data_IF_845856021747
#
_entry.id   IF_845856021747
#
_cell.length_a   1.000
_cell.length_b   1.000
_cell.length_c   1.000
_cell.angle_alpha   90.00
_cell.angle_beta   90.00
_cell.angle_gamma   90.00
#
_symmetry.space_group_name_H-M   'P 1'
#
loop_
_entity.id
_entity.type
_entity.pdbx_description
1 polymer ?
#
# COMPACT_ATOMS: atom_id res chain seq x y z
N UNK A 1 8.98 -10.79 -18.43
CA UNK A 1 9.90 -10.83 -18.35
C UNK A 1 9.74 -9.77 -17.05
N UNK A 2 10.09 -10.08 -15.43
CA UNK A 2 9.89 -8.74 -14.44
C UNK A 2 11.42 -8.44 -13.93
N UNK A 3 12.57 -9.01 -14.33
CA UNK A 3 13.99 -8.95 -14.21
C UNK A 3 14.41 -7.40 -14.30
N UNK A 4 13.79 -6.66 -14.76
CA UNK A 4 14.06 -5.36 -14.75
C UNK A 4 13.20 -4.03 -14.74
N UNK A 5 11.94 -4.47 -14.26
CA UNK A 5 11.14 -3.64 -13.59
C UNK A 5 11.82 -3.43 -12.37
N UNK A 6 11.59 -2.09 -11.75
CA UNK A 6 12.10 -1.40 -10.04
C UNK A 6 10.72 -1.35 -9.25
N UNK A 7 11.00 -1.57 -8.23
CA UNK A 7 9.46 -1.28 -7.18
C UNK A 7 9.53 0.02 -7.02
N UNK A 8 8.89 1.05 -7.50
CA UNK A 8 8.72 2.34 -7.06
C UNK A 8 8.50 2.98 -5.68
N UNK A 9 9.03 3.82 -4.86
CA UNK A 9 9.39 4.28 -3.76
C UNK A 9 8.22 5.60 -3.54
N UNK A 10 6.94 4.90 -2.48
CA UNK A 10 6.30 6.18 -2.33
C UNK A 10 6.18 6.11 -1.10
N UNK A 11 6.31 6.86 -0.69
CA UNK A 11 6.73 8.16 0.80
C UNK A 11 5.11 7.85 1.15
N UNK A 12 5.05 7.49 2.71
CA UNK A 12 4.18 7.68 3.79
C UNK A 12 3.71 8.91 3.68
N UNK A 13 2.41 9.35 3.71
CA UNK A 13 2.30 10.76 3.78
C UNK A 13 1.61 11.09 4.95
N UNK A 14 0.98 10.06 5.83
CA UNK A 14 0.62 10.25 7.30
C UNK A 14 1.35 8.62 8.27
N UNK A 15 1.93 8.96 9.41
CA UNK A 15 2.73 8.12 10.09
C UNK A 15 2.24 6.89 10.31
N UNK A 16 0.80 6.55 10.28
CA UNK A 16 0.21 5.36 9.71
C UNK A 16 0.28 4.23 8.93
N UNK A 17 0.73 5.00 7.89
CA UNK A 17 0.36 4.28 6.24
C UNK A 17 2.15 3.55 5.99
N UNK A 18 2.92 3.21 6.59
CA UNK A 18 3.99 2.60 6.18
C UNK A 18 3.03 1.46 5.54
N UNK A 19 2.40 0.40 6.09
CA UNK A 19 1.70 -0.67 5.67
C UNK A 19 1.15 -0.58 4.25
N UNK A 20 -0.12 0.27 4.21
CA UNK A 20 -0.29 1.11 3.07
C UNK A 20 0.37 1.25 1.71
N UNK A 21 1.49 2.16 2.00
CA UNK A 21 2.71 2.36 1.28
C UNK A 21 3.30 1.56 0.56
N UNK A 22 3.87 0.65 1.51
CA UNK A 22 4.15 -0.48 0.86
C UNK A 22 2.92 -1.37 -0.12
N UNK A 23 1.94 -2.19 0.27
CA UNK A 23 0.74 -2.21 -0.60
C UNK A 23 0.84 -1.89 -1.85
N UNK A 24 1.06 -0.60 -2.06
CA UNK A 24 0.91 0.99 -2.96
C UNK A 24 2.06 0.16 -3.71
N UNK A 25 3.35 0.39 -3.19
CA UNK A 25 4.81 0.22 -3.84
C UNK A 25 4.35 -1.19 -4.58
N UNK A 26 3.97 -2.32 -4.18
CA UNK A 26 3.82 -3.95 -4.67
C UNK A 26 3.23 -3.89 -5.77
N UNK A 27 1.35 -3.30 -5.78
CA UNK A 27 0.80 -3.21 -6.76
C UNK A 27 1.20 -2.43 -7.59
N UNK A 28 2.10 -1.19 -7.78
CA UNK A 28 2.42 -0.50 -8.64
C UNK A 28 3.45 -0.98 -9.62
N UNK A 29 4.66 -2.05 -8.93
CA UNK A 29 5.33 -2.81 -9.75
C UNK A 29 4.43 -3.92 -10.36
N UNK A 30 2.91 -4.47 -9.72
CA UNK A 30 2.30 -5.77 -11.00
C UNK A 30 1.40 -4.61 -12.13
N UNK A 31 1.84 -3.23 -11.90
CA UNK A 31 0.87 -2.44 -12.96
C UNK A 31 -0.41 -1.59 -12.60
N UNK A 32 -0.59 -2.49 -10.89
CA UNK A 32 -1.64 -1.65 -10.62
C UNK A 32 -1.80 -0.27 -9.58
N UNK A 33 -2.04 1.44 -10.50
CA UNK A 33 -1.61 2.27 -9.97
C UNK A 33 -3.17 2.58 -8.44
N UNK A 34 -2.18 2.53 -7.45
CA UNK A 34 -3.06 3.14 -6.27
C UNK A 34 -2.39 4.36 -5.58
N UNK A 35 -2.84 5.45 -4.94
CA UNK A 35 -2.59 6.10 -4.20
C UNK A 35 -2.95 6.31 -2.88
N UNK A 36 -2.11 6.50 -1.89
CA UNK A 36 -1.94 6.70 -0.41
C UNK A 36 -3.68 6.95 -0.23
N UNK A 37 -3.97 8.94 -0.60
CA UNK A 37 -5.29 8.94 -0.27
C UNK A 37 -6.32 7.97 -0.58
N UNK A 38 -6.32 7.24 -1.47
CA UNK A 38 -7.46 6.59 -2.38
C UNK A 38 -7.61 5.55 -1.28
N UNK A 39 -6.52 4.55 -0.69
CA UNK A 39 -6.29 3.27 -0.14
C UNK A 39 -6.77 3.92 1.35
N UNK A 40 -6.44 4.85 2.13
CA UNK A 40 -7.08 5.19 3.70
C UNK A 40 -8.49 5.48 3.40
N UNK A 41 -9.28 5.59 2.37
CA UNK A 41 -10.56 6.11 2.41
C UNK A 41 -11.44 4.75 2.12
N UNK A 42 -10.53 3.79 1.23
CA UNK A 42 -11.22 2.68 1.10
C UNK A 42 -10.96 1.55 2.54
N UNK A 43 -9.97 1.71 3.08
CA UNK A 43 -9.23 0.99 4.28
C UNK A 43 -9.00 1.59 5.39
N UNK A 44 -9.58 2.64 6.23
CA UNK A 44 -9.15 3.37 7.30
C UNK A 44 -8.66 2.58 7.88
N UNK A 45 -7.87 3.39 8.74
CA UNK A 45 -6.52 2.57 9.49
C UNK A 45 -6.33 3.12 10.87
N UNK A 46 -6.08 2.82 11.91
CA UNK A 46 -5.94 3.32 13.23
C UNK A 46 -4.45 4.64 13.34
N UNK A 47 -4.68 5.04 14.29
CA UNK A 47 -3.53 5.87 14.57
C UNK A 47 -2.59 5.30 15.31
N UNK A 48 -2.52 4.17 15.46
CA UNK A 48 -1.40 2.60 15.68
C UNK A 48 -1.00 2.06 14.27
N UNK A 49 -1.56 2.43 13.14
CA UNK A 49 -1.45 1.95 11.75
C UNK A 49 -2.27 0.54 11.48
N UNK A 50 -1.67 -0.59 10.55
CA UNK A 50 -2.47 -1.70 10.07
C UNK A 50 -1.96 -2.65 10.95
N UNK A 51 -2.88 -3.93 10.89
CA UNK A 51 -2.26 -4.87 11.49
C UNK A 51 -1.87 -5.98 10.21
N UNK A 52 -0.93 -6.87 10.67
CA UNK A 52 -0.90 -7.79 9.38
C UNK A 52 -2.55 -8.28 8.68
N UNK A 53 -3.28 -8.64 9.64
CA UNK A 53 -4.10 -9.12 9.50
C UNK A 53 -4.93 -8.26 8.36
N UNK A 54 -5.53 -6.99 8.74
CA UNK A 54 -5.69 -5.96 7.99
C UNK A 54 -4.93 -6.15 6.62
N UNK A 55 -3.91 -5.95 6.26
CA UNK A 55 -2.89 -5.70 5.63
C UNK A 55 -3.17 -6.61 3.93
N UNK A 56 -3.43 -8.07 4.64
CA UNK A 56 -4.20 -9.22 4.28
C UNK A 56 -5.25 -9.14 3.35
N UNK A 57 -6.51 -8.20 4.69
CA UNK A 57 -7.63 -8.29 3.74
C UNK A 57 -7.78 -7.15 2.20
N UNK A 58 -6.35 -6.30 2.91
CA UNK A 58 -6.71 -5.00 1.94
C UNK A 58 -6.26 -5.43 0.34
N UNK A 59 -4.87 -6.52 0.49
CA UNK A 59 -4.26 -7.43 -1.02
C UNK A 59 -5.11 -8.07 -0.98
N UNK A 60 -6.42 -8.75 -0.67
CA UNK A 60 -7.03 -9.93 -1.46
C UNK A 60 -8.04 -8.71 -1.93
N UNK A 61 -8.82 -7.53 -1.98
CA UNK A 61 -9.68 -6.71 -2.44
C UNK A 61 -9.70 -5.26 -3.68
#
# INVERSE_FOLDING_TARGET
>A
MFFNKKVPIIYQAESAECGLACLAMIAQFWGKEYDLPTLRKKYPITLQGASLNNLIQVADS
#
